data_IF_705243621836
#
_entry.id   IF_705243621836
#
_cell.length_a   1.000
_cell.length_b   1.000
_cell.length_c   1.000
_cell.angle_alpha   90.00
_cell.angle_beta   90.00
_cell.angle_gamma   90.00
#
_symmetry.space_group_name_H-M   'P 1'
#
loop_
_entity.id
_entity.type
_entity.pdbx_description
1 polymer ?
#
# COMPACT_ATOMS: atom_id res chain seq x y z
N UNK A 1 20.94 -6.37 6.32
CA UNK A 1 19.80 -5.68 7.66
C UNK A 1 20.42 -5.03 8.48
N UNK A 2 20.43 -3.65 9.03
CA UNK A 2 21.09 -3.03 9.79
C UNK A 2 20.07 -2.96 11.31
N UNK A 3 20.74 -3.06 12.21
CA UNK A 3 19.98 -2.49 13.46
C UNK A 3 18.60 -1.97 13.07
N UNK A 4 18.94 -0.33 12.78
CA UNK A 4 18.27 0.62 11.88
C UNK A 4 16.61 -0.21 11.25
N UNK A 5 17.16 -1.00 10.82
CA UNK A 5 15.97 -1.64 9.64
C UNK A 5 15.11 -2.86 10.48
N UNK A 6 16.14 -3.45 11.35
CA UNK A 6 15.02 -4.48 11.69
C UNK A 6 14.58 -3.77 13.34
N UNK A 7 15.24 -2.73 14.22
CA UNK A 7 14.55 -2.81 15.55
C UNK A 7 14.04 -1.12 15.28
N UNK A 8 14.17 -0.14 14.59
CA UNK A 8 13.74 1.14 14.75
C UNK A 8 12.82 1.31 13.56
N UNK A 9 13.16 1.29 12.94
CA UNK A 9 12.30 1.54 11.34
C UNK A 9 11.02 1.09 11.66
N UNK A 10 10.60 -0.50 11.97
CA UNK A 10 9.30 -1.13 12.06
C UNK A 10 8.59 -0.20 12.90
N UNK A 11 8.47 0.07 13.95
CA UNK A 11 7.88 1.23 15.18
C UNK A 11 7.74 2.58 14.98
N UNK A 12 9.04 2.96 14.06
CA UNK A 12 8.76 4.46 13.54
C UNK A 12 7.73 4.41 12.37
N UNK A 13 7.82 3.33 11.51
CA UNK A 13 6.47 3.41 10.33
C UNK A 13 5.57 3.18 11.27
N UNK A 14 4.75 2.16 12.19
CA UNK A 14 3.68 1.99 13.14
C UNK A 14 3.71 3.48 13.31
N UNK A 15 4.12 4.18 13.88
CA UNK A 15 3.83 5.27 14.55
C UNK A 15 3.45 5.99 13.61
N UNK A 16 4.08 6.75 12.49
CA UNK A 16 4.18 7.49 11.56
C UNK A 16 2.67 7.33 10.46
N UNK A 17 2.54 5.52 10.58
CA UNK A 17 1.30 5.27 9.53
C UNK A 17 0.00 5.37 10.90
N UNK A 18 -0.08 5.63 11.63
CA UNK A 18 -1.38 5.87 12.88
C UNK A 18 -1.83 7.07 12.47
N UNK A 19 -1.04 7.90 11.90
CA UNK A 19 -1.62 9.49 11.61
C UNK A 19 -3.05 9.62 11.44
N UNK A 20 -3.92 10.80 12.13
CA UNK A 20 -5.27 10.79 11.77
C UNK A 20 -5.70 10.55 10.32
N UNK A 21 -5.42 11.61 9.48
CA UNK A 21 -5.25 11.56 8.19
C UNK A 21 -5.53 10.16 7.19
N UNK A 22 -4.52 9.65 7.80
CA UNK A 22 -3.92 8.08 7.18
C UNK A 22 -4.93 7.53 7.70
N UNK A 23 -5.58 7.30 9.16
CA UNK A 23 -6.58 6.16 9.49
C UNK A 23 -8.17 6.85 8.64
N UNK A 24 -8.65 8.10 8.62
CA UNK A 24 -9.22 8.47 7.78
C UNK A 24 -9.82 7.90 6.55
N UNK A 25 -8.72 7.98 5.50
CA UNK A 25 -8.46 7.41 4.25
C UNK A 25 -8.80 5.63 4.80
N UNK A 26 -8.31 4.73 5.53
CA UNK A 26 -8.33 3.35 5.51
C UNK A 26 -10.02 3.16 5.34
N UNK A 27 -10.28 4.11 7.32
CA UNK A 27 -11.83 3.79 7.36
C UNK A 27 -13.21 4.09 6.00
N UNK A 28 -12.28 4.93 5.08
CA UNK A 28 -13.13 5.14 3.88
C UNK A 28 -13.16 3.97 2.86
N UNK A 29 -11.92 3.61 2.50
CA UNK A 29 -11.48 2.69 1.58
C UNK A 29 -11.39 1.27 1.49
N UNK A 30 -11.33 0.77 2.63
CA UNK A 30 -10.98 -0.82 3.58
C UNK A 30 -12.47 -1.27 3.23
N UNK A 31 -13.12 -0.67 3.78
CA UNK A 31 -14.44 -1.24 3.31
C UNK A 31 -15.45 -1.43 2.33
N UNK A 32 -14.72 -0.82 1.28
CA UNK A 32 -14.94 -1.33 -0.27
C UNK A 32 -13.93 -2.76 -0.76
N UNK A 33 -13.47 -3.10 0.03
CA UNK A 33 -13.15 -4.47 -0.70
C UNK A 33 -14.10 -5.53 -0.44
N UNK A 34 -14.01 -6.24 -1.38
CA UNK A 34 -15.25 -7.39 -0.90
C UNK A 34 -15.06 -9.38 -1.31
N UNK A 35 -15.11 -10.05 -1.04
CA UNK A 35 -14.52 -11.28 -1.77
C UNK A 35 -13.06 -11.88 -1.05
N UNK A 36 -12.10 -12.56 -2.01
CA UNK A 36 -11.00 -12.63 -1.56
C UNK A 36 -10.27 -11.59 -1.99
N UNK A 37 -9.90 -11.47 -0.77
CA UNK A 37 -9.22 -9.72 -0.87
C UNK A 37 -7.52 -10.08 -0.62
N UNK A 38 -6.32 -9.47 -1.68
CA UNK A 38 -4.83 -9.44 -0.93
C UNK A 38 -4.78 -8.23 -0.47
N UNK A 39 -4.14 -7.80 0.51
CA UNK A 39 -3.23 -7.00 0.94
C UNK A 39 -2.04 -6.91 0.58
N UNK A 40 -1.57 -5.90 -0.70
CA UNK A 40 -0.37 -5.86 -1.03
C UNK A 40 0.70 -4.96 -0.16
N UNK A 41 1.32 -5.90 0.88
CA UNK A 41 2.14 -4.28 2.30
C UNK A 41 1.38 -4.42 3.19
N UNK A 42 0.81 -5.65 3.69
CA UNK A 42 0.11 -5.28 5.28
C UNK A 42 0.54 -4.74 5.90
N UNK A 43 1.92 -4.52 6.20
CA UNK A 43 2.90 -4.19 7.59
C UNK A 43 2.33 -4.72 8.69
N UNK A 44 1.94 -3.78 9.51
CA UNK A 44 1.25 -3.91 10.95
C UNK A 44 -0.08 -3.87 11.09
N UNK A 45 -0.75 -4.15 10.46
CA UNK A 45 -2.13 -4.80 10.06
C UNK A 45 -2.87 -3.78 10.38
N UNK A 46 -3.01 -2.24 9.98
CA UNK A 46 -3.85 -0.81 10.04
C UNK A 46 -4.94 -0.76 9.40
N UNK A 47 -4.64 -1.81 8.37
CA UNK A 47 -6.22 -1.81 7.44
C UNK A 47 -7.35 -3.01 7.87
N UNK A 48 -7.00 -3.54 9.04
CA UNK A 48 -7.63 -5.04 9.55
C UNK A 48 -8.46 -4.44 10.35
N UNK A 49 -9.05 -3.58 11.31
CA UNK A 49 -10.06 -3.00 11.79
C UNK A 49 -10.98 -2.34 10.71
N UNK A 50 -11.23 -2.42 9.98
CA UNK A 50 -11.45 -1.79 8.82
C UNK A 50 -12.16 -2.79 7.67
N UNK A 51 -11.91 -4.01 7.66
CA UNK A 51 -12.50 -4.87 6.56
C UNK A 51 -13.62 -5.20 7.32
N UNK A 52 -14.31 -5.54 5.99
CA UNK A 52 -16.02 -6.57 6.60
C UNK A 52 -15.78 -8.10 7.13
N UNK A 53 -16.92 -8.79 8.08
CA UNK A 53 -16.37 -9.75 8.60
C UNK A 53 -16.64 -10.79 7.19
N UNK A 54 -16.82 -10.70 6.28
CA UNK A 54 -17.13 -11.24 4.93
C UNK A 54 -16.45 -11.91 4.24
N UNK A 55 -15.15 -10.79 4.14
CA UNK A 55 -13.76 -10.77 3.35
C UNK A 55 -12.96 -12.36 3.73
N UNK A 56 -12.22 -12.77 3.06
CA UNK A 56 -10.99 -13.36 3.17
C UNK A 56 -9.80 -12.98 2.81
N UNK A 57 -8.97 -12.50 3.53
CA UNK A 57 -7.98 -12.10 3.52
C UNK A 57 -6.64 -12.10 3.69
N UNK A 58 -5.61 -12.32 2.72
CA UNK A 58 -4.46 -13.11 2.35
C UNK A 58 -3.49 -11.54 2.26
N UNK A 59 -2.45 -11.34 3.82
CA UNK A 59 -1.34 -10.49 3.93
C UNK A 59 -0.22 -10.94 3.33
N UNK A 60 -0.21 -9.73 2.40
CA UNK A 60 1.76 -10.21 1.61
C UNK A 60 2.63 -8.86 2.24
N UNK A 61 3.39 -9.10 2.47
CA UNK A 61 4.83 -8.39 3.48
C UNK A 61 6.17 -9.03 3.55
N UNK A 62 7.15 -8.41 3.13
CA UNK A 62 8.52 -9.05 3.39
C UNK A 62 8.65 -8.52 4.71
N UNK A 63 8.38 -7.96 5.46
CA UNK A 63 8.86 -7.69 6.63
C UNK A 63 8.46 -8.66 8.28
N UNK A 64 8.85 -9.92 8.55
CA UNK A 64 8.09 -10.53 9.46
C UNK A 64 8.24 -9.98 10.53
N UNK A 65 8.73 -9.02 10.76
CA UNK A 65 8.45 -8.28 12.12
C UNK A 65 7.23 -7.29 12.28
N UNK A 66 6.56 -6.71 11.37
CA UNK A 66 5.85 -6.33 10.67
C UNK A 66 4.36 -6.76 11.31
N UNK A 67 4.72 -8.14 10.39
CA UNK A 67 4.07 -9.20 10.59
C UNK A 67 3.39 -9.59 11.57
N UNK A 68 4.68 -9.53 13.01
CA UNK A 68 4.12 -9.79 14.02
C UNK A 68 2.70 -9.01 14.53
N UNK A 69 3.32 -7.34 14.39
CA UNK A 69 2.08 -6.80 15.02
C UNK A 69 0.69 -6.74 14.23
N UNK A 70 0.22 -7.32 12.77
CA UNK A 70 -0.75 -7.67 12.19
C UNK A 70 -1.49 -8.98 12.71
N UNK A 71 -0.13 -10.17 13.18
CA UNK A 71 -1.25 -11.27 13.80
C UNK A 71 -1.93 -10.33 14.81
N UNK A 72 -0.87 -10.03 15.89
CA UNK A 72 -1.55 -9.16 17.15
C UNK A 72 -2.78 -8.48 16.70
N UNK A 73 -3.12 -7.90 15.93
CA UNK A 73 -4.24 -6.77 15.57
C UNK A 73 -5.51 -7.95 14.76
N UNK A 74 -5.09 -8.96 13.99
CA UNK A 74 -5.89 -10.12 13.45
C UNK A 74 -6.33 -10.86 14.76
N UNK A 75 -5.84 -11.21 15.86
CA UNK A 75 -6.14 -11.92 16.84
C UNK A 75 -7.09 -11.29 17.81
N UNK A 76 -6.87 -9.85 17.71
CA UNK A 76 -7.71 -8.72 18.82
C UNK A 76 -8.89 -8.08 17.91
N UNK A 77 -8.97 -8.37 16.54
CA UNK A 77 -10.24 -8.02 15.54
C UNK A 77 -11.16 -9.41 15.36
N UNK A 78 -10.24 -10.45 15.67
CA UNK A 78 -11.10 -11.57 15.29
C UNK A 78 -11.61 -11.81 13.86
N UNK A 79 -9.82 -11.51 13.26
CA UNK A 79 -10.19 -11.99 11.85
C UNK A 79 -9.00 -12.75 11.58
N UNK A 80 -9.82 -13.51 10.43
CA UNK A 80 -9.03 -14.95 9.97
C UNK A 80 -8.13 -14.06 8.85
N UNK A 81 -6.36 -14.11 8.71
CA UNK A 81 -5.44 -13.82 7.57
C UNK A 81 -4.80 -14.46 7.21
N UNK A 82 -4.77 -15.12 6.20
CA UNK A 82 -3.26 -16.02 5.40
C UNK A 82 -2.28 -14.75 5.32
N UNK A 83 -0.49 -15.27 6.10
CA UNK A 83 -0.19 -14.27 5.88
C UNK A 83 1.24 -14.80 5.27
N UNK A 84 1.72 -14.14 4.13
CA UNK A 84 2.73 -14.36 3.12
C UNK A 84 3.96 -13.81 3.35
N UNK A 85 5.63 -14.40 3.81
CA UNK A 85 6.18 -13.30 3.75
C UNK A 85 7.50 -12.90 3.14
N UNK A 86 6.35 -12.42 1.29
CA UNK A 86 7.18 -12.23 0.18
C UNK A 86 6.82 -10.44 -0.49
N UNK A 87 7.36 -10.37 -1.07
CA UNK A 87 7.02 -8.68 -1.95
C UNK A 87 5.81 -9.06 -3.13
N UNK A 88 5.82 -7.95 -2.99
CA UNK A 88 4.46 -7.74 -4.19
C UNK A 88 4.79 -8.10 -5.38
N UNK A 89 6.44 -7.96 -5.66
CA UNK A 89 7.29 -8.36 -6.95
C UNK A 89 6.83 -10.27 -7.53
N UNK A 90 6.64 -10.76 -6.59
CA UNK A 90 6.40 -12.01 -6.64
C UNK A 90 4.97 -12.46 -5.61
N UNK A 91 3.70 -12.74 -6.02
CA UNK A 91 2.67 -12.84 -5.38
C UNK A 91 2.26 -14.79 -5.77
N UNK A 92 2.92 -15.78 -4.61
CA UNK A 92 2.67 -17.21 -4.49
C UNK A 92 1.22 -17.37 -4.53
N UNK A 93 0.33 -16.88 -5.43
CA UNK A 93 -0.87 -17.27 -5.98
C UNK A 93 -1.22 -17.56 -7.45
N UNK A 94 -2.67 -18.20 -7.44
CA UNK A 94 -2.97 -18.46 -9.06
C UNK A 94 -3.23 -17.10 -9.74
N UNK A 95 -3.61 -17.49 -11.18
CA UNK A 95 -4.37 -16.56 -11.87
C UNK A 95 -5.68 -16.53 -11.50
N UNK A 96 -6.12 -15.42 -11.15
CA UNK A 96 -7.23 -14.60 -11.10
C UNK A 96 -8.03 -15.29 -9.81
N UNK A 97 -7.18 -14.98 -8.70
CA UNK A 97 -7.64 -15.51 -7.47
C UNK A 97 -8.48 -14.57 -6.43
N UNK A 98 -8.30 -13.23 -6.59
CA UNK A 98 -8.66 -12.28 -5.72
C UNK A 98 -9.55 -11.56 -6.71
N UNK A 99 -10.71 -11.37 -5.67
CA UNK A 99 -11.80 -10.44 -6.14
C UNK A 99 -11.20 -8.88 -5.81
N UNK A 100 -10.73 -8.46 -4.74
CA UNK A 100 -9.98 -7.23 -4.38
C UNK A 100 -8.52 -7.20 -4.26
N UNK A 101 -7.58 -6.55 -4.49
CA UNK A 101 -6.64 -6.01 -3.70
C UNK A 101 -6.23 -4.80 -3.49
N UNK A 102 -5.66 -4.52 -2.45
CA UNK A 102 -5.73 -3.64 -1.13
C UNK A 102 -4.38 -2.92 -1.42
N UNK A 103 -4.18 -2.19 -1.50
CA UNK A 103 -2.73 -1.64 -1.32
C UNK A 103 -3.05 0.09 -0.78
N UNK A 104 -1.93 0.11 0.29
CA UNK A 104 -2.09 1.59 0.83
C UNK A 104 -0.62 1.70 1.78
N UNK A 105 0.14 2.93 0.47
CA UNK A 105 1.56 3.12 1.25
C UNK A 105 2.40 2.08 1.08
N UNK A 106 2.24 1.57 -0.16
CA UNK A 106 2.94 0.22 0.02
C UNK A 106 3.94 0.39 -1.80
N UNK A 107 2.77 0.55 -2.91
CA UNK A 107 3.44 1.33 -4.61
C UNK A 107 5.08 1.95 -4.17
N UNK A 108 4.83 2.77 -3.45
CA UNK A 108 5.57 3.77 -3.04
C UNK A 108 6.88 3.27 -2.48
N UNK A 109 7.27 1.68 -1.95
CA UNK A 109 8.08 1.10 -0.91
C UNK A 109 8.90 -0.18 -2.10
N UNK A 110 7.84 -0.45 -2.72
CA UNK A 110 8.20 -1.49 -3.34
C UNK A 110 9.24 -1.37 -4.22
N UNK A 111 10.81 -1.76 -4.66
CA UNK A 111 11.75 -1.82 -5.43
C UNK A 111 11.14 -1.82 -7.16
N UNK A 112 10.40 -3.01 -7.26
CA UNK A 112 10.32 -2.41 -9.25
C UNK A 112 8.22 -2.67 -8.54
N UNK A 113 7.92 -1.51 -9.06
CA UNK A 113 6.76 -1.19 -8.82
C UNK A 113 5.77 -1.51 -10.04
N UNK A 114 6.29 -1.64 -10.98
CA UNK A 114 6.00 -2.69 -12.67
C UNK A 114 5.41 -3.89 -12.26
N UNK A 115 6.50 -4.20 -11.73
CA UNK A 115 6.56 -6.10 -11.49
C UNK A 115 5.43 -6.46 -10.65
N UNK A 116 5.46 -5.58 -9.49
CA UNK A 116 4.18 -5.52 -8.51
C UNK A 116 2.77 -5.57 -9.09
N UNK A 117 2.89 -4.52 -10.18
CA UNK A 117 1.57 -3.70 -10.81
C UNK A 117 1.34 -5.00 -11.85
N UNK A 118 2.15 -5.78 -12.36
CA UNK A 118 2.26 -7.09 -13.52
C UNK A 118 1.39 -8.14 -12.56
N UNK A 119 1.73 -8.56 -11.42
CA UNK A 119 1.86 -9.54 -10.82
C UNK A 119 0.28 -9.75 -10.04
N UNK A 120 -0.06 -8.25 -9.34
CA UNK A 120 -1.42 -8.13 -9.18
C UNK A 120 -2.27 -8.05 -10.60
N UNK A 121 -2.08 -7.85 -11.50
CA UNK A 121 -2.76 -8.17 -12.73
C UNK A 121 -3.21 -9.84 -12.92
N UNK A 122 -2.37 -10.24 -12.88
CA UNK A 122 -2.43 -11.60 -12.81
C UNK A 122 -3.02 -12.08 -12.24
N UNK A 123 -3.19 -11.84 -10.97
CA UNK A 123 -3.98 -12.17 -9.48
C UNK A 123 -5.23 -12.27 -9.13
N UNK A 124 -5.41 -10.91 -9.98
CA UNK A 124 -6.51 -10.23 -9.49
C UNK A 124 -7.66 -10.94 -10.70
N UNK A 125 -8.69 -10.93 -10.41
CA UNK A 125 -9.84 -11.66 -11.14
C UNK A 125 -10.61 -11.12 -12.19
N UNK A 126 -10.96 -11.06 -13.43
CA UNK A 126 -11.86 -10.48 -14.56
C UNK A 126 -13.06 -9.49 -13.50
N UNK A 127 -12.80 -8.14 -13.83
CA UNK A 127 -13.95 -7.49 -13.02
C UNK A 127 -13.46 -7.13 -11.89
N UNK A 128 -12.09 -7.68 -11.34
CA UNK A 128 -12.06 -7.23 -9.97
C UNK A 128 -11.51 -6.06 -9.60
N UNK A 129 -11.41 -5.35 -8.58
CA UNK A 129 -10.52 -4.15 -8.54
C UNK A 129 -9.62 -3.80 -7.49
N UNK A 130 -8.61 -2.81 -7.66
CA UNK A 130 -7.22 -2.32 -6.76
C UNK A 130 -7.87 -1.26 -6.12
N UNK A 131 -8.49 -1.30 -4.77
CA UNK A 131 -8.52 0.15 -3.83
C UNK A 131 -6.74 0.33 -3.26
N UNK A 132 -6.80 1.75 -3.69
CA UNK A 132 -5.24 2.17 -3.49
C UNK A 132 -5.22 3.57 -2.52
N UNK A 133 -4.42 3.63 -1.82
CA UNK A 133 -3.83 5.08 -1.12
C UNK A 133 -2.11 5.19 -1.09
N UNK A 134 -2.03 5.84 -2.19
CA UNK A 134 -0.27 5.94 -2.41
C UNK A 134 0.16 7.65 -2.51
N UNK A 135 1.51 8.08 -2.09
CA UNK A 135 2.42 8.68 -1.94
C UNK A 135 2.92 8.83 -3.22
N UNK A 136 2.93 10.20 -3.94
CA UNK A 136 3.61 10.08 -5.08
C UNK A 136 4.06 12.00 -5.31
N UNK A 137 4.25 11.80 -6.97
CA UNK A 137 5.12 13.28 -7.02
C UNK A 137 3.73 14.13 -6.99
N UNK A 138 4.02 15.36 -6.66
CA UNK A 138 3.21 16.58 -6.46
C UNK A 138 3.06 17.06 -7.59
N UNK A 139 2.12 17.66 -8.14
CA UNK A 139 1.65 18.66 -9.22
C UNK A 139 3.03 19.94 -9.10
N UNK A 140 2.47 20.40 -7.85
CA UNK A 140 3.29 21.54 -8.04
C UNK A 140 5.08 21.54 -8.35
N UNK A 141 5.49 22.06 -9.77
CA UNK A 141 7.17 21.85 -9.82
C UNK A 141 8.11 22.41 -8.51
N UNK A 142 7.85 23.48 -7.91
CA UNK A 142 8.22 23.46 -6.61
C UNK A 142 9.02 22.30 -6.12
N UNK A 143 7.66 21.70 -5.32
CA UNK A 143 7.55 20.56 -4.66
C UNK A 143 7.99 19.01 -5.22
N UNK A 144 7.91 18.95 -6.58
CA UNK A 144 8.27 18.12 -6.72
C UNK A 144 9.92 18.20 -7.17
N UNK A 145 10.56 19.46 -7.28
CA UNK A 145 11.81 19.33 -7.37
C UNK A 145 12.53 19.21 -6.10
N UNK A 146 11.66 19.58 -4.72
CA UNK A 146 12.16 19.54 -3.54
C UNK A 146 12.17 17.75 -3.10
N UNK A 147 10.76 17.06 -3.77
CA UNK A 147 10.65 15.64 -3.30
C UNK A 147 11.66 15.14 -4.76
N UNK A 148 12.15 15.16 -5.22
CA UNK A 148 13.16 14.68 -5.94
C UNK A 148 14.78 14.72 -5.15
N UNK A 149 15.13 16.08 -4.77
CA UNK A 149 16.33 16.40 -3.88
C UNK A 149 16.53 15.82 -3.09
N UNK A 150 15.32 15.23 -2.16
CA UNK A 150 15.28 14.97 -0.78
C UNK A 150 15.29 13.17 -1.16
N UNK A 151 14.71 12.85 -2.10
CA UNK A 151 13.97 11.20 -2.46
C UNK A 151 15.42 10.08 -1.74
N UNK A 152 16.43 10.18 -1.99
CA UNK A 152 17.80 9.69 -1.95
C UNK A 152 17.60 9.56 -0.10
N UNK A 153 17.67 10.75 1.02
CA UNK A 153 17.69 10.95 2.18
C UNK A 153 16.44 10.13 2.59
N UNK A 154 15.50 10.54 2.28
CA UNK A 154 14.31 10.03 2.69
C UNK A 154 13.94 8.61 2.29
N UNK A 155 14.28 7.85 1.49
CA UNK A 155 14.26 6.65 0.95
C UNK A 155 15.00 5.60 1.92
N UNK A 156 15.77 5.81 2.47
CA UNK A 156 16.64 5.21 3.46
C UNK A 156 16.06 5.41 4.89
N UNK A 157 16.06 6.70 5.44
CA UNK A 157 14.96 6.87 7.01
C UNK A 157 13.52 6.48 6.32
N UNK A 158 12.87 5.80 5.78
CA UNK A 158 11.86 6.05 5.12
C UNK A 158 10.96 4.23 4.71
N UNK A 159 12.51 3.64 5.00
CA UNK A 159 12.65 2.35 4.69
C UNK A 159 12.23 1.59 2.98
N UNK A 160 12.22 2.28 1.93
CA UNK A 160 12.29 1.96 0.71
C UNK A 160 11.15 3.23 -0.11
N UNK A 161 10.72 4.10 0.70
CA UNK A 161 9.66 4.72 0.24
C UNK A 161 10.22 5.99 -0.84
N UNK A 162 9.76 6.40 -1.88
CA UNK A 162 9.47 7.29 -2.77
C UNK A 162 8.82 8.34 -2.43
N UNK A 163 9.43 9.18 -2.63
CA UNK A 163 8.13 10.76 -2.38
C UNK A 163 7.57 11.19 -4.16
N UNK A 164 8.39 10.51 -4.77
CA UNK A 164 8.41 11.33 -6.15
C UNK A 164 7.87 10.23 -6.98
N UNK A 165 6.97 9.15 -6.97
CA UNK A 165 6.62 7.95 -8.03
C UNK A 165 5.39 8.52 -8.83
N UNK A 166 5.34 8.59 -10.36
CA UNK A 166 4.12 9.12 -11.00
C UNK A 166 3.26 7.93 -10.85
N UNK A 167 2.44 7.99 -9.86
CA UNK A 167 1.78 6.95 -9.71
C UNK A 167 0.66 6.57 -10.45
N UNK A 168 0.17 7.42 -11.12
CA UNK A 168 -1.03 7.57 -12.60
C UNK A 168 0.12 6.61 -13.70
N UNK A 169 0.92 7.54 -14.26
CA UNK A 169 1.61 6.22 -15.13
C UNK A 169 2.74 5.39 -14.89
N UNK A 170 2.38 4.68 -13.43
CA UNK A 170 2.62 3.33 -13.12
C UNK A 170 1.37 2.31 -13.32
N UNK A 171 0.27 2.87 -13.05
CA UNK A 171 -1.21 1.98 -12.96
C UNK A 171 -1.27 1.79 -14.27
N UNK A 172 -1.55 2.97 -15.32
CA UNK A 172 -1.64 2.95 -17.03
C UNK A 172 -0.99 2.13 -17.32
N UNK A 173 0.51 2.39 -16.87
CA UNK A 173 1.75 1.50 -17.88
C UNK A 173 1.04 0.21 -17.62
N UNK A 174 0.98 0.07 -16.88
CA UNK A 174 0.88 -1.75 -16.12
C UNK A 174 -1.01 -2.46 -16.09
N UNK A 175 -1.41 -1.47 -17.43
CA UNK A 175 -2.48 -2.20 -18.02
C UNK A 175 -3.88 -1.73 -17.09
N UNK A 176 -3.54 -1.00 -16.05
CA UNK A 176 -5.20 -0.36 -14.98
C UNK A 176 -5.68 0.61 -15.93
N UNK A 177 -7.25 0.69 -15.46
CA UNK A 177 -7.84 2.24 -15.61
C UNK A 177 -8.26 2.55 -14.36
N UNK A 178 -8.69 3.86 -14.34
CA UNK A 178 -9.32 4.29 -12.82
C UNK A 178 -10.32 4.85 -12.68
N UNK A 179 -11.39 3.82 -12.12
CA UNK A 179 -12.05 4.00 -12.16
C UNK A 179 -12.95 5.40 -11.30
N UNK A 180 -12.15 5.25 -10.17
CA UNK A 180 -12.12 6.34 -9.12
C UNK A 180 -10.70 7.12 -8.92
N UNK A 181 -10.07 8.25 -8.91
CA UNK A 181 -9.25 9.08 -8.42
C UNK A 181 -9.42 9.98 -7.88
N UNK A 182 -8.86 10.57 -6.49
CA UNK A 182 -8.81 11.30 -5.85
C UNK A 182 -7.22 11.86 -5.72
N UNK A 183 -7.09 13.50 -5.75
CA UNK A 183 -5.42 13.54 -5.73
C UNK A 183 -5.14 15.21 -5.00
N UNK A 184 -4.53 14.93 -3.31
CA UNK A 184 -4.35 15.56 -3.12
C UNK A 184 -3.49 15.72 -1.43
N UNK A 185 -3.59 16.98 -0.73
CA UNK A 185 -2.82 16.81 0.52
C UNK A 185 -3.13 16.45 1.28
N UNK A 186 -2.42 15.38 2.22
CA UNK A 186 -3.20 15.28 3.86
C UNK A 186 -2.73 16.36 4.36
N UNK A 187 -2.90 16.44 5.98
CA UNK A 187 -2.10 16.78 6.92
C UNK A 187 -0.67 16.32 6.94
N UNK A 188 0.01 17.82 7.22
CA UNK A 188 1.75 17.81 7.60
C UNK A 188 2.23 18.42 6.23
N UNK A 189 3.36 18.05 5.99
CA UNK A 189 4.75 18.45 5.42
C UNK A 189 3.96 18.30 3.64
N UNK A 190 3.97 19.67 3.16
CA UNK A 190 3.65 19.55 1.85
C UNK A 190 4.38 18.82 0.61
N UNK A 191 5.70 18.52 0.97
CA UNK A 191 6.59 17.51 0.42
C UNK A 191 6.47 16.01 0.57
N UNK A 192 6.33 15.86 1.48
CA UNK A 192 5.84 14.33 1.66
C UNK A 192 4.29 14.03 2.02
N UNK A 193 3.25 14.82 1.64
CA UNK A 193 1.87 14.71 2.19
C UNK A 193 0.81 14.32 0.69
N UNK A 194 1.56 14.97 -0.48
CA UNK A 194 0.57 14.48 -1.73
C UNK A 194 0.29 13.10 -1.98
N UNK A 195 -1.02 12.59 -2.00
CA UNK A 195 -1.24 11.28 -1.84
C UNK A 195 -2.42 11.00 -2.79
N UNK A 196 -2.40 10.08 -3.57
CA UNK A 196 -3.35 9.76 -4.91
C UNK A 196 -4.09 8.43 -3.98
N UNK A 197 -5.38 8.41 -4.72
CA UNK A 197 -6.27 7.64 -3.83
C UNK A 197 -7.32 6.82 -4.51
N UNK A 198 -7.87 6.15 -4.09
CA UNK A 198 -9.08 5.79 -5.24
C UNK A 198 -9.86 4.15 -5.55
N UNK A 199 -9.99 3.99 -6.85
CA UNK A 199 -10.07 2.62 -7.23
C UNK A 199 -9.85 1.94 -8.53
N UNK A 200 -9.27 1.09 -8.95
CA UNK A 200 -8.96 1.35 -10.53
C UNK A 200 -9.34 -0.30 -10.72
N UNK A 201 -8.62 -0.53 -12.21
CA UNK A 201 -9.51 -1.59 -12.51
C UNK A 201 -8.90 -2.05 -13.69
N UNK A 202 -9.11 -3.44 -14.16
CA UNK A 202 -7.89 -4.03 -15.42
C UNK A 202 -8.72 -3.14 -16.83
N UNK A 203 -7.70 -2.46 -17.47
CA UNK A 203 -8.14 -1.78 -18.95
C UNK A 203 -8.59 -3.30 -20.03
#
# INVERSE_FOLDING_TARGET
MGIYEKYFLPKLLNLAMKAPAMKALRERLVPLAEGNVLEVGIGSGLNLPFYEKSVHVTGLDPSLELQAYAREVAEQEDIDVNFIGLSGEEIPADNNSFDTVVMTWTLCTIPDPRQALMEIRRVLKPGGKVIFAEHGEAPDVNIAKWQARINPVWNVLGGGCHLNRKIESLYEGSGFNFDEIEKGFLEGPRIATYNFRGIASIA
#
